data_IF_973553302680
#
_entry.id   IF_973553302680
#
_cell.length_a   1.000
_cell.length_b   1.000
_cell.length_c   1.000
_cell.angle_alpha   90.00
_cell.angle_beta   90.00
_cell.angle_gamma   90.00
#
_symmetry.space_group_name_H-M   'P 1'
#
loop_
_entity.id
_entity.type
_entity.pdbx_description
1 polymer ?
#
# COMPACT_ATOMS: atom_id res chain seq x y z
N UNK A 1 6.33 -20.72 -2.77
CA UNK A 1 7.25 -19.74 -2.25
C UNK A 1 6.10 -18.86 -1.25
N UNK A 2 6.35 -17.56 -0.46
CA UNK A 2 6.04 -16.97 0.09
C UNK A 2 6.48 -15.30 0.09
N UNK A 3 5.41 -14.90 -0.46
CA UNK A 3 6.13 -12.65 -0.76
C UNK A 3 5.65 -12.28 0.18
N UNK A 4 6.99 -11.50 0.81
CA UNK A 4 7.00 -10.92 1.73
C UNK A 4 6.92 -9.51 1.02
N UNK A 5 5.80 -8.58 1.77
CA UNK A 5 6.02 -7.41 1.45
C UNK A 5 6.36 -5.83 2.51
N UNK A 6 7.46 -5.28 2.56
CA UNK A 6 7.91 -4.20 3.09
C UNK A 6 7.42 -3.04 3.08
N UNK A 7 7.41 -2.23 3.93
CA UNK A 7 7.14 -0.35 3.71
C UNK A 7 8.28 0.04 3.09
N UNK A 8 9.50 0.36 3.27
CA UNK A 8 10.31 0.78 2.31
C UNK A 8 11.64 -0.58 2.02
N UNK A 9 12.65 0.05 0.89
CA UNK A 9 13.90 -0.88 0.95
C UNK A 9 14.87 -1.51 1.88
N UNK A 10 14.81 -0.33 3.41
CA UNK A 10 15.57 -0.63 4.10
C UNK A 10 15.45 -1.76 5.30
N UNK A 11 13.75 -1.93 5.35
CA UNK A 11 13.31 -2.77 6.04
C UNK A 11 13.25 -4.20 5.51
N UNK A 12 13.02 -4.43 3.86
CA UNK A 12 12.91 -5.42 3.17
C UNK A 12 14.60 -6.27 3.57
N UNK A 13 15.45 -5.19 3.20
CA UNK A 13 17.07 -5.66 3.28
C UNK A 13 17.12 -5.98 4.67
N UNK A 14 17.08 -6.01 5.72
CA UNK A 14 17.00 -6.65 7.39
C UNK A 14 15.91 -7.43 6.92
N UNK A 15 14.33 -7.48 6.77
CA UNK A 15 14.16 -8.70 6.79
C UNK A 15 14.83 -9.71 6.09
N UNK A 16 15.53 -9.63 4.63
CA UNK A 16 16.46 -10.96 4.36
C UNK A 16 17.23 -10.98 4.71
N UNK A 17 17.70 -9.74 5.42
CA UNK A 17 19.16 -10.79 6.41
C UNK A 17 18.69 -11.72 7.09
N UNK A 18 17.77 -11.42 8.70
CA UNK A 18 17.60 -11.94 9.37
C UNK A 18 16.62 -13.84 9.18
N UNK A 19 15.85 -13.57 7.31
CA UNK A 19 15.43 -14.89 6.87
C UNK A 19 17.16 -15.48 5.89
N UNK A 20 17.62 -14.77 6.12
CA UNK A 20 19.53 -15.55 5.03
C UNK A 20 18.70 -15.59 3.57
N UNK A 21 18.00 -14.58 3.11
CA UNK A 21 18.00 -14.28 1.78
C UNK A 21 19.01 -13.31 1.13
N UNK A 22 19.41 -14.22 -0.10
CA UNK A 22 20.43 -13.45 -0.71
C UNK A 22 20.90 -13.25 -1.99
N UNK A 23 19.78 -13.62 -3.09
CA UNK A 23 18.94 -13.27 -3.92
C UNK A 23 19.02 -12.01 -4.75
N UNK A 24 19.69 -11.08 -4.46
CA UNK A 24 19.27 -10.12 -4.88
C UNK A 24 18.58 -10.06 -6.47
N UNK A 25 17.92 -8.96 -6.42
CA UNK A 25 17.53 -8.73 -8.38
C UNK A 25 16.61 -7.33 -7.86
N UNK A 26 16.57 -6.54 -9.13
CA UNK A 26 16.04 -5.35 -9.42
C UNK A 26 14.05 -4.77 -8.61
N UNK A 27 14.34 -4.69 -7.73
CA UNK A 27 12.83 -4.35 -6.69
C UNK A 27 12.69 -5.30 -5.64
N UNK A 28 13.55 -6.50 -5.73
CA UNK A 28 13.26 -7.69 -4.65
C UNK A 28 14.77 -8.30 -4.42
N UNK A 29 14.17 -9.40 -3.20
CA UNK A 29 15.29 -10.37 -3.21
C UNK A 29 14.60 -11.68 -3.03
N UNK A 30 15.45 -13.12 -3.39
CA UNK A 30 14.65 -13.83 -3.14
C UNK A 30 15.92 -15.27 -3.22
N UNK A 31 15.14 -16.16 -2.82
CA UNK A 31 15.66 -17.77 -2.35
C UNK A 31 14.39 -18.71 -2.68
N UNK A 32 14.42 -19.92 -2.89
CA UNK A 32 14.26 -21.19 -3.06
C UNK A 32 12.77 -21.19 -2.08
N UNK A 33 12.75 -20.19 -0.81
CA UNK A 33 11.31 -19.80 0.14
C UNK A 33 10.69 -18.74 0.31
N UNK A 34 11.22 -17.55 -0.04
CA UNK A 34 11.18 -15.93 0.61
C UNK A 34 11.49 -15.45 -1.09
N UNK A 35 10.33 -14.69 -1.19
CA UNK A 35 10.46 -13.74 -1.89
C UNK A 35 10.23 -12.43 -1.37
N UNK A 36 11.12 -10.92 -1.07
CA UNK A 36 11.24 -10.19 -0.01
C UNK A 36 11.36 -8.94 -1.13
N UNK A 37 9.97 -8.16 -0.93
CA UNK A 37 10.11 -6.51 -2.11
C UNK A 37 9.22 -5.74 -0.78
N UNK A 38 9.65 -4.59 -1.71
CA UNK A 38 9.22 -3.47 -0.60
C UNK A 38 8.37 -2.33 -1.73
N UNK A 39 7.46 -1.33 -0.63
CA UNK A 39 6.61 -0.34 -1.41
C UNK A 39 8.51 0.64 -1.19
N UNK A 40 8.04 1.74 -1.22
CA UNK A 40 8.73 3.39 -1.70
C UNK A 40 7.52 4.32 -0.54
N UNK A 41 7.01 3.79 0.76
CA UNK A 41 5.86 4.70 0.92
C UNK A 41 4.56 4.56 0.83
N UNK A 42 3.81 5.57 0.02
CA UNK A 42 2.38 5.15 -0.89
C UNK A 42 2.83 4.76 -2.06
N UNK A 43 2.98 3.54 -2.51
CA UNK A 43 2.80 3.42 -4.54
C UNK A 43 1.20 3.61 -4.83
N UNK A 44 0.60 3.92 -3.67
CA UNK A 44 -0.91 3.71 -4.02
C UNK A 44 -1.41 4.56 -3.60
N UNK A 45 -1.83 5.14 -3.79
CA UNK A 45 -2.87 6.62 -3.19
C UNK A 45 -4.48 7.40 -3.85
N UNK A 46 -5.57 7.64 -2.88
CA UNK A 46 -6.67 8.04 -3.49
C UNK A 46 -6.22 8.76 -5.14
N UNK A 47 -7.33 8.86 -5.59
CA UNK A 47 -7.49 9.49 -7.10
C UNK A 47 -7.72 10.72 -6.39
N UNK A 48 -7.41 11.82 -7.61
CA UNK A 48 -7.25 13.17 -7.74
C UNK A 48 -9.16 13.37 -7.92
N UNK A 49 -9.52 14.27 -7.50
CA UNK A 49 -10.81 14.61 -8.34
C UNK A 49 -11.33 14.48 -9.70
N UNK A 50 -10.48 14.87 -10.37
CA UNK A 50 -10.58 14.31 -11.47
C UNK A 50 -10.42 12.80 -12.52
N UNK A 51 -10.45 11.93 -11.76
CA UNK A 51 -10.33 10.72 -12.11
C UNK A 51 -11.77 10.32 -11.82
N UNK A 52 -12.86 10.85 -11.25
CA UNK A 52 -14.10 10.73 -10.57
C UNK A 52 -14.83 11.19 -12.07
N UNK A 53 -14.46 12.19 -13.04
CA UNK A 53 -15.16 12.76 -13.92
C UNK A 53 -14.92 13.87 -14.44
N UNK A 54 -14.79 14.31 -15.52
CA UNK A 54 -14.10 15.36 -16.44
C UNK A 54 -14.83 17.03 -15.74
N UNK A 55 -15.78 16.59 -15.23
CA UNK A 55 -16.51 17.45 -14.21
C UNK A 55 -16.03 18.27 -13.66
N UNK A 56 -15.24 17.07 -12.78
CA UNK A 56 -14.46 17.78 -11.53
C UNK A 56 -13.16 18.01 -11.77
N UNK A 57 -12.52 17.68 -13.56
CA UNK A 57 -11.14 18.62 -13.75
C UNK A 57 -10.93 19.71 -13.47
N UNK A 58 -12.33 21.02 -13.28
CA UNK A 58 -12.18 21.99 -13.05
C UNK A 58 -12.86 22.19 -11.88
N UNK A 59 -12.60 23.06 -11.10
CA UNK A 59 -12.59 23.09 -9.67
C UNK A 59 -13.93 24.03 -9.65
N UNK A 60 -15.28 23.84 -8.74
CA UNK A 60 -16.14 24.73 -9.10
C UNK A 60 -17.19 24.62 -7.94
N UNK A 61 -17.94 25.45 -6.66
CA UNK A 61 -18.67 25.45 -5.76
C UNK A 61 -19.42 24.66 -6.23
N UNK A 62 -20.30 24.75 -7.33
CA UNK A 62 -21.14 23.81 -8.15
C UNK A 62 -21.21 22.37 -7.92
N UNK A 63 -20.10 22.02 -7.75
CA UNK A 63 -19.33 20.55 -7.98
C UNK A 63 -19.27 19.94 -6.69
N UNK A 64 -19.33 20.79 -5.41
CA UNK A 64 -19.12 20.20 -3.90
C UNK A 64 -21.14 19.62 -3.81
N UNK A 65 -20.30 18.40 -2.72
CA UNK A 65 -19.50 17.95 -2.51
C UNK A 65 -19.38 16.64 -3.36
N UNK A 66 -18.03 16.49 -4.05
CA UNK A 66 -17.71 15.70 -4.56
C UNK A 66 -17.36 13.85 -3.65
N UNK A 67 -18.66 13.17 -3.76
CA UNK A 67 -18.87 12.19 -3.11
C UNK A 67 -19.06 11.14 -4.30
N UNK A 68 -17.78 10.44 -4.20
CA UNK A 68 -17.76 8.94 -5.50
C UNK A 68 -18.24 8.04 -4.06
N UNK A 69 -18.93 7.23 -5.34
CA UNK A 69 -19.81 6.23 -4.87
C UNK A 69 -18.93 4.88 -4.70
N UNK A 70 -17.71 4.92 -5.23
CA UNK A 70 -16.70 4.27 -5.56
C UNK A 70 -15.75 4.83 -5.78
N UNK A 71 -14.62 4.17 -4.52
CA UNK A 71 -13.15 5.52 -4.31
C UNK A 71 -12.45 4.92 -5.16
N UNK A 72 -11.48 5.51 -6.19
CA UNK A 72 -10.49 5.19 -7.06
C UNK A 72 -8.84 5.34 -6.76
N UNK A 73 -8.38 5.02 -7.04
CA UNK A 73 -7.17 4.65 -6.35
C UNK A 73 -5.99 4.69 -7.80
N UNK A 74 -5.19 5.48 -7.52
CA UNK A 74 -4.07 5.65 -8.73
C UNK A 74 -2.87 5.39 -8.36
N UNK A 75 -2.00 5.15 -8.96
CA UNK A 75 -0.26 4.59 -8.44
C UNK A 75 0.25 5.96 -9.03
N UNK A 76 1.41 6.36 -7.79
CA UNK A 76 1.94 7.48 -8.00
C UNK A 76 3.15 7.28 -9.17
N UNK A 77 3.15 8.49 -10.26
CA UNK A 77 3.90 8.12 -11.69
C UNK A 77 5.17 7.63 -11.74
N UNK A 78 6.23 8.13 -10.07
CA UNK A 78 7.70 8.37 -9.83
C UNK A 78 7.60 6.61 -9.26
N UNK A 79 6.56 5.99 -9.03
CA UNK A 79 6.81 4.89 -8.45
C UNK A 79 6.23 3.83 -9.55
N UNK A 80 5.59 3.76 -10.30
CA UNK A 80 5.10 2.57 -11.08
C UNK A 80 5.74 0.97 -11.70
N UNK A 81 7.23 1.75 -11.78
CA UNK A 81 7.95 0.68 -11.69
C UNK A 81 8.06 -0.22 -10.61
N UNK A 82 8.47 -0.04 -9.05
CA UNK A 82 7.97 -0.85 -8.20
C UNK A 82 6.78 -1.36 -7.71
N UNK A 83 5.70 -0.62 -8.10
CA UNK A 83 4.35 -1.18 -8.29
C UNK A 83 4.64 -2.46 -9.30
N UNK A 84 4.96 -2.24 -10.66
CA UNK A 84 4.75 -3.19 -11.48
C UNK A 84 5.40 -4.67 -11.16
N UNK A 85 6.56 -4.20 -10.53
CA UNK A 85 7.85 -5.56 -9.97
C UNK A 85 6.41 -6.23 -9.24
N UNK A 86 6.14 -5.71 -7.77
CA UNK A 86 5.09 -6.16 -7.14
C UNK A 86 3.76 -6.70 -7.41
N UNK A 87 2.96 -6.03 -8.35
CA UNK A 87 1.95 -7.06 -8.85
C UNK A 87 2.54 -7.96 -10.10
N UNK A 88 3.56 -8.08 -10.50
CA UNK A 88 4.03 -9.52 -11.60
C UNK A 88 4.13 -10.14 -10.48
N UNK A 89 5.06 -10.09 -8.91
CA UNK A 89 5.41 -11.41 -7.88
C UNK A 89 4.11 -11.76 -7.40
N UNK A 90 3.30 -10.54 -6.84
CA UNK A 90 1.98 -11.46 -6.76
C UNK A 90 1.34 -12.35 -7.39
N UNK A 91 1.44 -11.94 -8.90
CA UNK A 91 0.72 -12.78 -9.55
C UNK A 91 1.66 -14.05 -10.56
N UNK A 92 2.99 -14.34 -9.76
CA UNK A 92 3.84 -15.21 -10.30
C UNK A 92 3.16 -16.61 -9.73
N UNK A 93 3.15 -17.97 -10.35
CA UNK A 93 2.43 -18.93 -10.14
C UNK A 93 2.91 -20.06 -8.95
N UNK A 94 4.15 -19.54 -8.27
CA UNK A 94 5.62 -20.46 -7.77
C UNK A 94 5.05 -19.76 -5.95
N UNK A 95 3.94 -18.50 -6.13
CA UNK A 95 3.93 -17.52 -4.94
C UNK A 95 2.49 -17.89 -4.73
N UNK A 96 2.26 -18.96 -3.55
CA UNK A 96 1.06 -19.12 -2.84
C UNK A 96 0.65 -18.36 -1.82
N UNK A 97 1.52 -17.72 -1.27
CA UNK A 97 1.19 -16.69 0.12
C UNK A 97 1.25 -15.46 -0.09
N UNK A 98 1.08 -14.29 0.21
CA UNK A 98 1.71 -12.76 0.98
C UNK A 98 1.76 -12.70 2.27
N UNK A 99 3.01 -11.80 2.60
CA UNK A 99 3.10 -11.56 4.01
C UNK A 99 3.27 -10.25 3.71
N UNK A 100 2.28 -9.64 4.68
CA UNK A 100 2.34 -7.90 4.74
C UNK A 100 3.57 -8.19 6.23
N UNK A 101 4.87 -7.32 5.82
CA UNK A 101 5.30 -6.72 6.76
C UNK A 101 5.58 -5.32 6.48
N UNK A 102 4.86 -4.27 6.89
CA UNK A 102 4.43 -3.09 6.72
C UNK A 102 4.68 -2.66 8.31
N UNK A 103 5.22 -1.64 8.62
CA UNK A 103 5.10 -1.76 10.37
C UNK A 103 3.41 -1.87 11.10
N UNK A 104 3.77 -2.81 12.43
CA UNK A 104 2.78 -2.80 12.96
C UNK A 104 2.01 -1.55 13.62
N UNK A 105 1.36 -0.66 12.72
CA UNK A 105 0.20 0.22 12.80
C UNK A 105 -0.62 0.67 11.53
N UNK A 106 -1.23 1.44 11.45
CA UNK A 106 -2.15 1.52 10.92
C UNK A 106 -1.72 1.98 9.34
N UNK A 107 -1.30 2.86 9.28
CA UNK A 107 -0.24 3.38 7.83
C UNK A 107 -0.02 1.85 7.40
N UNK A 108 0.82 1.57 7.78
CA UNK A 108 1.59 0.27 7.23
C UNK A 108 0.56 -1.22 6.68
N UNK A 109 -0.58 -1.32 7.40
CA UNK A 109 -1.49 -1.70 7.19
C UNK A 109 -2.24 -1.62 5.51
N UNK A 110 -2.52 -0.21 5.81
CA UNK A 110 -3.14 0.88 4.86
C UNK A 110 -2.07 0.85 3.16
N UNK A 111 -0.95 0.96 3.63
CA UNK A 111 0.17 1.19 2.57
C UNK A 111 0.22 -0.80 1.60
N UNK A 112 0.04 -1.38 2.48
CA UNK A 112 0.13 -2.94 1.88
C UNK A 112 -1.14 -3.03 1.09
N UNK A 113 -2.38 -2.42 1.47
CA UNK A 113 -3.90 -3.06 1.00
C UNK A 113 -3.35 -1.98 -0.14
N UNK A 114 -3.40 -1.26 0.28
CA UNK A 114 -3.71 -0.08 -1.31
C UNK A 114 -3.28 -0.70 -2.93
N UNK A 115 -1.55 -1.44 -2.22
CA UNK A 115 -0.83 -2.11 -3.20
C UNK A 115 -1.75 -3.15 -3.50
N UNK A 116 -1.81 -4.29 -2.92
CA UNK A 116 -2.49 -5.62 -3.32
C UNK A 116 -3.65 -5.69 -3.60
N UNK A 117 -4.61 -4.60 -3.27
CA UNK A 117 -6.05 -4.22 -3.96
C UNK A 117 -6.37 -3.85 -5.38
N UNK A 118 -4.82 -3.08 -5.43
CA UNK A 118 -4.41 -1.94 -6.61
C UNK A 118 -4.24 -3.17 -7.75
N UNK A 119 -3.49 -4.18 -7.27
CA UNK A 119 -2.85 -5.08 -7.92
C UNK A 119 -3.68 -6.17 -8.50
N UNK A 120 -4.85 -6.38 -7.78
CA UNK A 120 -5.67 -7.41 -7.74
C UNK A 120 -5.68 -8.75 -7.90
N UNK A 121 -4.71 -8.76 -6.16
CA UNK A 121 -4.08 -9.79 -6.13
C UNK A 121 -5.25 -11.09 -5.16
N UNK A 122 -5.48 -11.60 -5.28
CA UNK A 122 -6.22 -13.09 -4.16
C UNK A 122 -5.88 -14.09 -3.73
N UNK A 123 -4.61 -14.01 -3.23
CA UNK A 123 -3.93 -14.78 -2.86
C UNK A 123 -3.98 -15.02 -1.34
N UNK A 124 -3.75 -15.66 -0.54
CA UNK A 124 -4.29 -15.55 0.92
C UNK A 124 -2.75 -14.74 1.32
N UNK A 125 -2.97 -13.73 2.31
CA UNK A 125 -2.21 -12.92 2.68
C UNK A 125 -2.21 -13.19 4.21
N UNK A 126 -0.75 -12.93 5.30
CA UNK A 126 -0.62 -13.46 6.47
C UNK A 126 -0.30 -11.81 7.08
N UNK A 127 0.30 -11.35 8.01
CA UNK A 127 0.72 -10.70 8.46
C UNK A 127 2.06 -10.17 9.88
N UNK A 128 3.05 -9.85 9.77
CA UNK A 128 4.08 -9.94 11.01
C UNK A 128 3.79 -8.56 11.95
N UNK A 129 3.33 -9.21 12.75
CA UNK A 129 3.21 -7.84 13.88
C UNK A 129 4.55 -7.99 14.78
N UNK A 130 5.23 -7.30 14.41
CA UNK A 130 6.43 -6.64 15.22
C UNK A 130 6.63 -5.33 15.03
N UNK A 131 7.45 -5.14 16.58
CA UNK A 131 7.76 -3.86 17.30
C UNK A 131 9.45 -3.97 17.15
N UNK A 132 9.98 -4.92 16.54
CA UNK A 132 11.63 -4.76 16.97
C UNK A 132 11.84 -5.38 15.47
N UNK A 133 13.10 -4.70 14.69
CA UNK A 133 13.78 -4.73 13.58
C UNK A 133 14.99 -6.44 13.63
N UNK A 134 15.28 -6.56 15.02
CA UNK A 134 16.16 -7.44 15.27
C UNK A 134 15.91 -8.70 14.47
N UNK A 135 16.59 -9.30 14.61
CA UNK A 135 17.02 -10.73 13.57
C UNK A 135 16.02 -11.79 14.58
N UNK A 136 16.28 -11.67 15.85
CA UNK A 136 15.53 -12.67 17.00
C UNK A 136 13.74 -12.54 16.74
N UNK A 137 13.78 -11.29 16.54
CA UNK A 137 11.93 -10.63 16.67
C UNK A 137 11.46 -10.73 15.55
N UNK A 138 12.07 -11.02 13.84
CA UNK A 138 12.10 -11.08 13.01
C UNK A 138 11.76 -12.20 12.81
N UNK A 139 12.90 -13.43 13.22
CA UNK A 139 12.68 -14.91 12.62
C UNK A 139 11.42 -15.23 13.88
N UNK A 140 10.92 -15.07 14.99
CA UNK A 140 10.06 -15.25 16.00
C UNK A 140 8.56 -14.53 15.34
N UNK A 141 8.61 -13.66 14.71
CA UNK A 141 7.64 -12.88 13.90
C UNK A 141 6.97 -13.73 12.51
N UNK A 142 7.88 -14.40 11.93
CA UNK A 142 7.47 -15.09 11.12
C UNK A 142 7.32 -16.71 11.46
N UNK A 143 7.21 -16.92 12.42
CA UNK A 143 7.13 -18.36 13.53
C UNK A 143 5.55 -18.07 13.93
N UNK A 144 5.18 -16.92 14.06
CA UNK A 144 3.69 -16.59 14.61
C UNK A 144 3.24 -15.35 13.82
N UNK A 145 2.48 -16.07 12.45
CA UNK A 145 2.45 -14.58 11.62
C UNK A 145 0.79 -14.58 11.98
N UNK A 146 0.40 -13.16 12.03
CA UNK A 146 -1.38 -13.26 12.06
C UNK A 146 -2.16 -13.58 10.82
N UNK A 147 -3.21 -14.27 10.81
CA UNK A 147 -3.95 -13.91 9.60
C UNK A 147 -4.59 -12.69 9.40
N UNK A 148 -4.66 -12.28 8.22
CA UNK A 148 -4.69 -11.12 7.52
C UNK A 148 -6.36 -10.47 8.22
N UNK A 149 -7.58 -11.83 7.88
CA UNK A 149 -8.57 -11.66 8.11
C UNK A 149 -8.99 -11.24 9.58
N UNK A 150 -8.56 -11.21 10.64
CA UNK A 150 -8.78 -10.98 12.27
C UNK A 150 -8.30 -9.14 11.81
N UNK A 151 -7.86 -8.59 11.25
CA UNK A 151 -7.92 -7.43 11.30
C UNK A 151 -8.49 -6.46 10.56
N UNK A 152 -9.40 -6.78 9.56
CA UNK A 152 -10.24 -6.16 8.59
C UNK A 152 -11.21 -4.90 9.74
N UNK A 153 -12.23 -5.50 11.00
CA UNK A 153 -12.92 -4.66 11.68
C UNK A 153 -12.12 -3.09 12.00
N UNK A 154 -10.97 -3.49 12.12
CA UNK A 154 -9.98 -2.32 13.29
C UNK A 154 -9.85 -1.14 11.89
N UNK A 155 -9.69 -1.46 10.33
CA UNK A 155 -8.61 -0.64 9.27
C UNK A 155 -9.99 -0.10 8.51
N UNK A 156 -11.65 -0.44 8.47
CA UNK A 156 -12.59 0.15 8.02
C UNK A 156 -12.77 1.79 8.61
N UNK A 157 -12.46 2.16 10.37
CA UNK A 157 -12.47 3.23 10.30
C UNK A 157 -11.41 4.21 9.86
N UNK A 158 -10.22 3.57 9.73
CA UNK A 158 -9.23 4.57 9.16
C UNK A 158 -9.19 4.87 7.85
N UNK A 159 -9.79 3.55 7.16
CA UNK A 159 -10.34 3.82 5.55
C UNK A 159 -11.12 4.92 5.43
N UNK A 160 -12.27 4.99 6.47
CA UNK A 160 -13.06 5.98 6.36
C UNK A 160 -12.38 7.49 6.55
N UNK A 161 -11.29 7.49 7.84
CA UNK A 161 -10.68 8.32 7.85
C UNK A 161 -9.67 9.18 6.77
N UNK A 162 -9.13 7.70 6.02
CA UNK A 162 -8.40 8.37 4.43
C UNK A 162 -9.54 8.81 3.64
N UNK A 163 -10.45 8.42 3.82
CA UNK A 163 -11.75 8.67 2.91
C UNK A 163 -12.34 10.23 3.31
N UNK A 164 -11.96 10.55 4.41
CA UNK A 164 -12.38 12.05 4.62
C UNK A 164 -11.35 12.62 4.51
N UNK A 165 -10.26 12.68 5.46
CA UNK A 165 -9.15 13.42 4.29
C UNK A 165 -8.79 13.30 3.23
N UNK A 166 -8.75 12.39 2.22
CA UNK A 166 -9.49 12.29 1.05
C UNK A 166 -10.60 13.28 0.25
N UNK A 167 -11.77 13.61 1.12
CA UNK A 167 -12.39 14.27 0.41
C UNK A 167 -12.49 15.73 0.64
N UNK A 168 -11.34 15.94 2.22
CA UNK A 168 -10.56 17.23 2.25
C UNK A 168 -9.56 17.87 1.05
N UNK A 169 -9.15 16.83 0.60
CA UNK A 169 -8.32 17.09 -0.69
C UNK A 169 -8.80 17.32 -1.73
N UNK A 170 -10.07 16.44 -1.84
CA UNK A 170 -11.30 16.67 -3.17
C UNK A 170 -11.85 18.33 -3.31
N UNK A 171 -11.87 18.78 -1.77
CA UNK A 171 -12.18 20.26 -1.76
C UNK A 171 -11.27 21.27 -1.31
N UNK A 172 -10.07 21.16 -1.48
CA UNK A 172 -8.81 22.05 -1.05
C UNK A 172 -8.84 23.03 -2.24
N UNK A 173 -8.97 23.10 -3.00
CA UNK A 173 -9.21 24.31 -4.08
C UNK A 173 -10.24 25.38 -3.59
N UNK A 174 -10.94 25.65 -2.81
CA UNK A 174 -11.92 26.25 -1.83
C UNK A 174 -10.78 27.30 -1.10
N UNK A 175 -9.48 26.89 -0.75
CA UNK A 175 -8.36 27.77 -0.12
C UNK A 175 -7.31 28.04 -0.57
N UNK A 176 -7.14 27.55 -2.27
CA UNK A 176 -5.99 28.37 -2.64
C UNK A 176 -6.47 29.64 -3.29
N UNK A 177 -5.44 30.73 -3.44
CA UNK A 177 -5.82 31.90 -3.82
C UNK A 177 -5.01 32.15 -5.62
N UNK A 178 -4.84 30.60 -6.26
CA UNK A 178 -5.05 30.41 -7.64
C UNK A 178 -6.25 29.99 -8.01
N UNK A 179 -6.81 29.41 -7.64
CA UNK A 179 -8.60 29.06 -7.79
C UNK A 179 -9.62 30.46 -8.05
N UNK A 180 -8.68 31.55 -7.28
CA UNK A 180 -9.80 32.83 -7.27
C UNK A 180 -9.31 33.45 -8.01
N UNK A 181 -9.46 33.39 -9.58
CA UNK A 181 -9.76 33.88 -10.91
C UNK A 181 -11.35 34.35 -10.37
N UNK A 182 -11.42 35.32 -10.05
CA UNK A 182 -12.91 35.92 -10.07
C UNK A 182 -13.19 36.70 -10.81
N UNK A 183 -14.47 36.84 -10.85
CA UNK A 183 -15.58 37.42 -12.51
C UNK A 183 -14.74 39.02 -12.69
#
# INVERSE_FOLDING_TARGET
MKLVICEKPSVGAAVAAALGVTGKKDGYIENDKYIISWCIGHLVQLSEAAAYGEQYRKWSYDSLPILPQEWQYTVAADKGKQFKILKDLMHRADVSEVVNACDAGREGELIFRFVYEMAGCKKPFTRLWISSMETGAIQSGFDNLRTGVGMTPSIIPHYAGQRLTGLSVLTRPAFSPACMERP
#
